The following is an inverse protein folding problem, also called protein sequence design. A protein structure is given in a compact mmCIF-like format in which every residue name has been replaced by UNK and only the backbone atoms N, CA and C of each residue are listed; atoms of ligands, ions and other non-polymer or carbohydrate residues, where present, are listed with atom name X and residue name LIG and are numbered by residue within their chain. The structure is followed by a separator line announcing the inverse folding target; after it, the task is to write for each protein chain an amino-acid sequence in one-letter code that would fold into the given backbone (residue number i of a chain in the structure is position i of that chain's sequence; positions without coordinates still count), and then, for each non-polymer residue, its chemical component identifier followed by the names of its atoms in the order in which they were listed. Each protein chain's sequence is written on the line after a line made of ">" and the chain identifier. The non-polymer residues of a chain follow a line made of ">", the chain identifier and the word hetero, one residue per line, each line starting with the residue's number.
data_IF_544848407459
#
_entry.id   IF_544848407459
#
_cell.length_a   1.000
_cell.length_b   1.000
_cell.length_c   1.000
_cell.angle_alpha   90.00
_cell.angle_beta   90.00
_cell.angle_gamma   90.00
#
_symmetry.space_group_name_H-M   'P 1'
#
loop_
_entity.id
_entity.type
_entity.pdbx_description
1 polymer ?
#
# COMPACT_ATOMS: atom_id res chain seq x y z
N UNK A 1 -16.80 25.76 -25.61
CA UNK A 1 -16.47 26.23 -24.83
C UNK A 1 -17.08 26.29 -23.02
N UNK A 2 -18.59 25.84 -22.65
CA UNK A 2 -18.57 25.41 -21.40
C UNK A 2 -17.88 24.07 -20.85
N UNK A 3 -17.89 23.06 -21.63
CA UNK A 3 -17.06 21.88 -21.29
C UNK A 3 -16.10 21.54 -21.37
N UNK A 4 -15.12 22.98 -21.64
CA UNK A 4 -13.94 22.80 -21.26
C UNK A 4 -13.31 23.89 -20.22
N UNK A 5 -14.09 24.72 -19.75
CA UNK A 5 -14.15 25.55 -18.57
C UNK A 5 -14.54 24.59 -17.54
N UNK A 6 -15.57 23.66 -17.74
CA UNK A 6 -15.86 23.33 -16.58
C UNK A 6 -14.59 22.14 -16.03
N UNK A 7 -13.48 21.27 -17.21
CA UNK A 7 -12.48 20.71 -17.18
C UNK A 7 -11.97 21.58 -16.34
N UNK A 8 -11.43 22.58 -17.05
CA UNK A 8 -10.57 23.50 -15.93
C UNK A 8 -10.48 23.44 -14.73
N UNK A 9 -11.98 23.60 -14.25
CA UNK A 9 -12.35 24.13 -12.90
C UNK A 9 -12.21 22.62 -12.08
N UNK A 10 -12.08 21.45 -12.58
CA UNK A 10 -11.94 20.30 -12.38
C UNK A 10 -10.55 19.96 -11.95
N UNK A 11 -9.69 20.22 -13.05
CA UNK A 11 -8.25 20.25 -12.85
C UNK A 11 -7.96 21.38 -11.31
N UNK A 12 -8.13 22.17 -11.59
CA UNK A 12 -7.18 23.52 -10.55
C UNK A 12 -7.93 22.88 -9.04
N UNK A 13 -9.57 22.18 -9.14
CA UNK A 13 -9.75 21.37 -7.88
C UNK A 13 -8.92 20.42 -7.55
N UNK A 14 -8.60 19.00 -8.44
CA UNK A 14 -7.53 18.27 -8.27
C UNK A 14 -6.28 18.33 -8.14
N UNK A 15 -5.33 19.89 -8.52
CA UNK A 15 -4.33 19.91 -8.20
C UNK A 15 -3.78 20.31 -7.13
N UNK A 16 -5.21 20.73 -6.20
CA UNK A 16 -5.39 20.75 -4.60
C UNK A 16 -4.83 19.51 -4.40
N UNK A 17 -5.60 18.25 -4.61
CA UNK A 17 -5.62 17.39 -3.94
C UNK A 17 -4.13 16.22 -4.63
N UNK A 18 -3.92 16.61 -5.39
CA UNK A 18 -2.55 16.30 -6.08
C UNK A 18 -1.03 16.82 -5.43
N UNK A 19 -1.22 17.88 -5.10
CA UNK A 19 -0.30 19.03 -4.46
C UNK A 19 -0.03 18.40 -2.85
N UNK A 20 -0.75 17.75 -2.16
CA UNK A 20 -1.45 17.43 -0.71
C UNK A 20 -0.14 17.16 0.19
N UNK A 21 1.02 17.15 0.68
CA UNK A 21 2.23 16.26 0.92
C UNK A 21 1.66 15.42 1.98
N UNK A 22 0.78 15.73 2.94
CA UNK A 22 0.51 15.02 4.17
C UNK A 22 -0.02 13.58 3.67
N UNK A 23 0.66 12.43 4.35
CA UNK A 23 -0.26 11.49 4.58
C UNK A 23 -0.55 11.16 5.57
N UNK A 24 -1.20 11.98 6.40
CA UNK A 24 -2.03 11.55 7.55
C UNK A 24 -1.06 11.44 8.65
N UNK A 25 -1.52 10.90 9.87
CA UNK A 25 -0.57 10.82 11.12
C UNK A 25 -1.35 9.52 11.66
N UNK A 26 -1.69 8.93 10.82
CA UNK A 26 -1.60 7.19 11.86
C UNK A 26 -1.94 6.05 10.35
N UNK A 27 -2.03 5.20 10.60
CA UNK A 27 -1.90 4.14 9.72
C UNK A 27 -3.44 3.90 9.05
N UNK A 28 -4.41 4.17 9.76
CA UNK A 28 -6.04 4.55 8.93
C UNK A 28 -6.35 5.63 8.27
N UNK A 29 -5.28 6.70 8.23
CA UNK A 29 -5.00 7.50 7.50
C UNK A 29 -4.43 7.46 5.90
N UNK A 30 -3.58 6.84 5.55
CA UNK A 30 -3.08 6.26 4.20
C UNK A 30 -3.55 5.32 3.81
N UNK A 31 -5.02 4.13 4.26
CA UNK A 31 -5.40 3.73 3.62
C UNK A 31 -6.86 4.11 3.08
N UNK A 32 -6.87 5.15 3.93
CA UNK A 32 -7.96 5.82 2.98
C UNK A 32 -7.90 7.09 2.22
N UNK A 33 -6.63 7.52 2.53
CA UNK A 33 -5.92 8.68 1.29
C UNK A 33 -5.91 7.50 0.32
N UNK A 34 -5.39 6.72 0.27
CA UNK A 34 -5.17 5.48 -1.75
C UNK A 34 -6.29 5.37 -1.27
N UNK A 35 -7.60 5.04 -1.03
CA UNK A 35 -8.67 4.69 -1.54
C UNK A 35 -9.31 6.22 -2.00
N UNK A 36 -9.32 7.54 -1.60
CA UNK A 36 -9.33 8.16 -2.20
C UNK A 36 -8.85 8.99 -3.12
N UNK A 37 -7.62 8.50 -3.65
CA UNK A 37 -6.61 8.49 -4.51
C UNK A 37 -6.98 7.66 -5.84
N UNK A 38 -7.41 6.18 -5.69
CA UNK A 38 -7.52 5.37 -6.63
C UNK A 38 -9.01 6.01 -7.28
N UNK A 39 -9.63 6.63 -6.54
CA UNK A 39 -10.94 7.37 -6.78
C UNK A 39 -10.93 8.52 -8.19
N UNK A 40 -9.58 9.14 -7.77
CA UNK A 40 -9.00 10.42 -8.18
C UNK A 40 -8.70 9.57 -9.70
N UNK A 41 -8.30 8.55 -9.77
CA UNK A 41 -7.26 7.83 -10.72
C UNK A 41 -8.38 7.35 -11.92
N UNK A 42 -9.78 6.99 -11.11
CA UNK A 42 -10.77 6.69 -11.97
C UNK A 42 -10.94 7.94 -13.08
N UNK A 43 -11.70 9.34 -11.31
CA UNK A 43 -11.71 10.58 -12.52
C UNK A 43 -10.80 11.00 -13.42
N UNK A 44 -9.69 10.86 -13.57
CA UNK A 44 -8.13 11.11 -14.11
C UNK A 44 -8.39 10.69 -15.47
N UNK A 45 -8.82 9.04 -15.33
CA UNK A 45 -9.14 8.42 -17.15
C UNK A 45 -10.00 8.98 -17.70
N UNK A 46 -11.21 8.69 -16.91
CA UNK A 46 -12.53 9.64 -17.37
C UNK A 46 -12.32 11.27 -18.07
N UNK A 47 -11.98 11.90 -17.66
CA UNK A 47 -11.59 13.22 -18.15
C UNK A 47 -10.55 13.07 -19.26
N UNK A 48 -9.52 12.43 -19.17
CA UNK A 48 -8.29 12.26 -20.14
C UNK A 48 -9.39 12.09 -21.65
N UNK A 49 -10.35 11.02 -21.68
CA UNK A 49 -11.06 10.75 -22.84
C UNK A 49 -11.85 12.37 -23.04
N UNK A 50 -12.64 12.69 -22.35
CA UNK A 50 -12.68 14.27 -22.57
C UNK A 50 -12.01 15.46 -23.00
N UNK A 51 -10.45 15.25 -22.87
CA UNK A 51 -9.88 16.29 -22.94
C UNK A 51 -9.43 16.13 -24.87
N UNK A 52 -9.04 14.28 -24.43
CA UNK A 52 -8.99 14.08 -26.05
C UNK A 52 -10.09 14.45 -27.23
N UNK A 53 -11.13 14.21 -27.09
CA UNK A 53 -12.43 14.73 -27.66
C UNK A 53 -12.37 16.27 -27.80
N UNK A 54 -12.42 17.09 -27.10
CA UNK A 54 -11.95 18.72 -26.55
C UNK A 54 -11.05 18.89 -27.61
N UNK A 55 -10.36 18.57 -27.95
CA UNK A 55 -8.79 18.59 -28.64
C UNK A 55 -9.19 18.25 -29.91
N UNK A 56 -9.87 17.05 -30.12
CA UNK A 56 -10.05 16.94 -31.72
C UNK A 56 -10.87 18.24 -32.39
N UNK A 57 -11.97 18.61 -31.38
CA UNK A 57 -12.83 19.72 -31.82
C UNK A 57 -11.99 21.05 -32.23
N UNK A 58 -11.19 21.17 -31.10
CA UNK A 58 -10.49 22.77 -31.50
C UNK A 58 -9.60 22.39 -32.61
N UNK A 59 -9.03 21.11 -33.09
CA UNK A 59 -8.43 20.84 -34.49
C UNK A 59 -9.49 21.10 -35.33
N UNK A 60 -10.52 20.63 -35.47
CA UNK A 60 -11.65 20.58 -36.75
C UNK A 60 -11.83 22.07 -36.40
N UNK A 61 -11.83 23.03 -35.85
CA UNK A 61 -12.60 24.14 -35.82
C UNK A 61 -11.22 25.45 -36.31
N UNK A 62 -9.53 24.98 -36.32
CA UNK A 62 -8.85 25.60 -36.89
C UNK A 62 -8.88 25.11 -38.21
N UNK A 63 -8.89 23.92 -38.89
CA UNK A 63 -9.51 23.96 -40.01
C UNK A 63 -10.42 24.43 -41.17
N UNK A 64 -11.43 25.01 -40.00
CA UNK A 64 -12.29 25.58 -40.85
C UNK A 64 -12.28 26.96 -41.22
N UNK A 65 -11.25 27.62 -40.85
CA UNK A 65 -10.65 28.84 -40.89
C UNK A 65 -9.69 29.51 -40.02
N UNK A 66 -9.07 30.68 -40.07
CA UNK A 66 -8.28 30.73 -38.99
C UNK A 66 -8.63 32.79 -38.64
N UNK A 67 -10.07 32.42 -38.16
CA UNK A 67 -10.38 33.67 -37.49
C UNK A 67 -10.05 33.77 -35.74
N UNK A 68 -10.24 34.93 -35.46
CA UNK A 68 -10.06 35.31 -34.34
C UNK A 68 -10.47 34.70 -33.16
N UNK A 69 -11.21 33.88 -33.11
CA UNK A 69 -11.96 33.44 -32.55
C UNK A 69 -11.31 31.74 -32.18
N UNK A 70 -11.42 31.18 -33.70
CA UNK A 70 -10.08 29.85 -33.35
C UNK A 70 -8.70 30.19 -33.41
N UNK A 71 -8.19 30.88 -33.02
CA UNK A 71 -6.84 31.74 -32.82
C UNK A 71 -7.27 31.69 -31.13
N UNK A 72 -7.92 32.14 -30.56
CA UNK A 72 -8.35 32.20 -28.77
C UNK A 72 -8.89 30.68 -28.49
N UNK A 73 -9.64 30.10 -29.28
CA UNK A 73 -9.78 28.14 -28.71
C UNK A 73 -8.44 27.72 -28.83
N UNK A 74 -7.42 27.82 -29.87
CA UNK A 74 -6.06 27.47 -29.69
C UNK A 74 -5.19 27.58 -28.73
N UNK A 75 -5.61 29.07 -28.20
CA UNK A 75 -4.87 29.30 -27.15
C UNK A 75 -5.44 28.38 -25.82
N UNK A 76 -6.67 28.67 -25.89
CA UNK A 76 -7.22 28.10 -24.47
C UNK A 76 -7.07 26.86 -24.53
N UNK A 77 -7.15 25.53 -25.78
CA UNK A 77 -7.04 24.36 -25.60
C UNK A 77 -5.49 23.85 -25.63
N UNK A 78 -4.07 25.03 -25.56
CA UNK A 78 -3.30 24.91 -25.32
C UNK A 78 -2.84 24.60 -23.31
N UNK A 79 -2.96 25.91 -23.20
CA UNK A 79 -3.31 25.97 -21.87
C UNK A 79 -4.20 24.94 -20.85
N UNK A 80 -5.39 24.19 -21.52
CA UNK A 80 -5.38 22.90 -21.08
C UNK A 80 -5.04 21.88 -20.84
N UNK A 81 -4.15 21.66 -22.19
CA UNK A 81 -3.44 20.49 -22.30
C UNK A 81 -2.27 20.50 -21.31
N UNK A 82 -1.64 22.20 -20.94
CA UNK A 82 -0.45 22.03 -20.13
C UNK A 82 -0.97 22.04 -18.69
N UNK A 83 -1.96 22.24 -18.63
CA UNK A 83 -2.62 21.93 -16.82
C UNK A 83 -2.95 21.02 -16.73
N UNK A 84 -3.35 19.84 -17.85
CA UNK A 84 -3.85 18.40 -17.72
C UNK A 84 -2.34 17.33 -17.65
N UNK A 85 -1.21 18.58 -18.47
CA UNK A 85 0.10 17.21 -18.08
C UNK A 85 0.70 17.81 -16.60
N UNK A 86 0.64 18.82 -16.38
CA UNK A 86 1.13 19.44 -14.77
C UNK A 86 0.68 18.16 -13.47
N UNK A 87 -0.84 18.38 -13.99
CA UNK A 87 -1.68 17.49 -12.67
C UNK A 87 -1.53 15.85 -13.05
N UNK A 88 -1.11 15.46 -14.38
CA UNK A 88 -1.19 13.67 -14.71
C UNK A 88 0.19 13.63 -13.35
N UNK A 89 1.54 14.79 -14.26
CA UNK A 89 2.25 14.19 -13.15
C UNK A 89 2.56 14.57 -11.75
N UNK A 90 1.89 14.94 -11.21
CA UNK A 90 1.79 15.36 -10.12
C UNK A 90 0.94 14.34 -9.60
N UNK A 91 0.09 13.68 -10.04
CA UNK A 91 -0.69 12.48 -9.44
C UNK A 91 0.18 11.08 -9.75
N UNK A 92 1.27 10.71 -10.41
CA UNK A 92 1.85 9.72 -11.06
C UNK A 92 2.54 10.26 -9.74
N UNK A 93 3.83 11.19 -9.36
CA UNK A 93 3.95 11.31 -8.34
C UNK A 93 3.70 11.00 -6.90
N UNK A 94 2.35 11.45 -7.23
CA UNK A 94 1.85 11.03 -5.73
C UNK A 94 0.49 9.96 -5.59
N UNK A 95 0.99 9.21 -6.48
CA UNK A 95 0.44 7.46 -6.53
C UNK A 95 1.62 6.87 -6.34
N UNK A 96 2.87 6.89 -6.40
CA UNK A 96 4.25 6.41 -5.80
C UNK A 96 4.32 6.52 -4.78
N UNK A 97 4.15 8.15 -4.11
CA UNK A 97 4.47 8.48 -2.57
C UNK A 97 2.97 7.81 -1.63
N UNK A 98 1.92 7.72 -2.03
CA UNK A 98 0.63 6.53 -1.40
C UNK A 98 1.07 5.11 -1.79
N UNK A 99 1.57 4.45 -2.76
CA UNK A 99 1.03 3.23 -2.64
C UNK A 99 2.91 2.86 -1.81
N UNK A 100 4.09 3.50 -2.31
CA UNK A 100 5.18 3.64 -1.09
C UNK A 100 4.65 3.36 0.91
N UNK A 101 3.97 4.40 0.88
CA UNK A 101 3.06 4.43 2.24
C UNK A 101 2.85 3.15 2.83
N UNK A 102 1.83 3.12 1.67
CA UNK A 102 0.79 2.26 1.74
C UNK A 102 1.67 0.89 2.46
N UNK A 103 2.22 0.28 1.11
CA UNK A 103 2.99 -0.94 1.29
C UNK A 103 3.90 -1.32 2.78
N UNK A 104 4.54 -0.02 3.18
CA UNK A 104 5.21 0.05 4.42
C UNK A 104 4.56 -0.27 5.58
N UNK A 105 3.61 0.34 5.63
CA UNK A 105 2.42 0.42 6.55
C UNK A 105 1.75 -0.89 6.32
N UNK A 106 1.53 -1.75 5.69
CA UNK A 106 0.60 -2.79 5.08
C UNK A 106 2.14 -4.05 6.37
N UNK A 107 3.66 -3.98 5.37
CA UNK A 107 4.32 -4.64 6.57
C UNK A 107 4.72 -4.41 7.52
N UNK A 108 4.03 -3.38 8.13
CA UNK A 108 4.40 -2.72 9.66
C UNK A 108 3.51 -3.68 10.33
N UNK A 109 2.03 -3.56 10.33
CA UNK A 109 1.24 -4.43 10.67
C UNK A 109 1.24 -5.86 10.17
N UNK A 110 1.73 -6.26 9.30
CA UNK A 110 1.98 -7.67 9.42
C UNK A 110 2.83 -8.16 9.86
N UNK A 111 3.97 -7.53 10.26
CA UNK A 111 5.15 -7.81 11.43
C UNK A 111 4.62 -7.45 13.09
N UNK A 112 3.91 -6.55 13.40
CA UNK A 112 3.23 -6.78 14.31
C UNK A 112 2.20 -8.32 14.76
N UNK A 113 1.43 -7.80 13.80
CA UNK A 113 0.26 -9.36 14.23
C UNK A 113 1.16 -11.21 14.22
N UNK A 114 2.46 -10.93 13.23
CA UNK A 114 3.58 -11.89 14.19
C UNK A 114 3.81 -12.20 14.86
N UNK A 115 4.41 -11.04 15.49
CA UNK A 115 5.20 -10.51 16.64
C UNK A 115 4.07 -10.76 17.80
N UNK A 116 3.18 -10.43 18.30
CA UNK A 116 2.13 -10.88 19.03
C UNK A 116 1.46 -12.46 18.86
N UNK A 117 1.56 -12.98 17.58
CA UNK A 117 1.17 -14.51 17.50
C UNK A 117 2.50 -15.45 17.89
N UNK A 118 3.52 -14.75 17.82
CA UNK A 118 5.04 -15.22 18.11
C UNK A 118 4.99 -15.69 19.56
N UNK A 119 4.45 -14.30 20.85
CA UNK A 119 4.16 -14.00 21.78
C UNK A 119 3.13 -15.14 22.52
N UNK A 120 2.37 -14.86 21.75
CA UNK A 120 0.98 -15.95 22.25
C UNK A 120 1.64 -17.70 22.08
N UNK A 121 2.49 -18.22 21.04
CA UNK A 121 2.95 -19.33 20.76
C UNK A 121 4.34 -19.68 22.01
N UNK A 122 4.96 -18.61 22.28
CA UNK A 122 6.16 -18.73 23.22
C UNK A 122 5.63 -18.55 24.40
N UNK A 123 4.03 -17.89 25.10
CA UNK A 123 4.04 -18.67 26.04
C UNK A 123 2.95 -19.82 26.44
N UNK A 124 2.09 -20.21 25.31
CA UNK A 124 2.04 -21.69 25.43
C UNK A 124 2.61 -22.91 25.54
N UNK A 125 3.98 -22.57 25.51
CA UNK A 125 5.03 -23.43 26.17
C UNK A 125 5.41 -23.32 27.65
N UNK A 126 4.08 -24.18 28.21
CA UNK A 126 4.41 -24.31 29.46
C UNK A 126 5.05 -25.34 29.93
N UNK A 127 5.90 -25.40 31.22
CA UNK A 127 6.26 -26.34 31.40
C UNK A 127 5.68 -27.69 32.68
N UNK A 128 5.90 -28.84 31.83
CA UNK A 128 5.33 -29.66 32.77
C UNK A 128 3.94 -30.02 32.93
N UNK A 129 3.36 -30.17 32.04
CA UNK A 129 1.80 -30.96 31.87
C UNK A 129 2.15 -32.54 31.51
N UNK A 130 2.64 -33.18 33.02
CA UNK A 130 2.29 -34.85 32.40
C UNK A 130 1.12 -35.35 32.56
N UNK A 131 0.58 -36.00 31.34
CA UNK A 131 -0.52 -36.71 31.80
C UNK A 131 -0.70 -38.61 32.49
N UNK A 132 -1.16 -38.10 33.48
CA UNK A 132 -1.81 -39.14 34.29
C UNK A 132 -2.27 -40.50 34.23
N UNK A 133 -3.20 -39.93 32.50
CA UNK A 133 -3.98 -41.10 32.36
C UNK A 133 -3.92 -41.37 30.61
N UNK A 134 -4.55 -42.61 30.11
CA UNK A 134 -4.88 -42.45 28.67
C UNK A 134 -5.29 -41.44 28.02
N UNK A 135 -6.51 -41.13 28.48
CA UNK A 135 -7.02 -40.12 28.08
C UNK A 135 -6.39 -38.64 27.87
N UNK A 136 -6.01 -37.89 29.05
CA UNK A 136 -4.81 -37.22 29.26
C UNK A 136 -3.87 -37.26 28.13
N UNK A 137 -3.41 -37.85 28.66
CA UNK A 137 -1.64 -38.17 27.11
C UNK A 137 -2.55 -38.10 25.83
N UNK A 138 -3.84 -38.81 25.40
CA UNK A 138 -4.13 -38.45 23.77
C UNK A 138 -4.95 -36.82 23.98
N UNK A 139 -5.02 -35.84 24.95
CA UNK A 139 -5.26 -34.74 24.83
C UNK A 139 -4.04 -33.83 24.58
N UNK A 140 -2.97 -34.13 25.30
CA UNK A 140 -1.53 -33.78 25.19
C UNK A 140 -1.07 -33.68 23.77
N UNK A 141 -0.98 -35.26 23.11
CA UNK A 141 -0.81 -35.14 21.98
C UNK A 141 -1.65 -34.77 20.64
N UNK A 142 -2.50 -34.38 20.76
CA UNK A 142 -3.40 -33.22 19.82
C UNK A 142 -3.03 -31.67 20.05
N UNK A 143 -2.80 -31.36 21.62
CA UNK A 143 -2.49 -30.38 21.78
C UNK A 143 -1.13 -29.99 21.08
N UNK A 144 -0.16 -30.79 21.16
CA UNK A 144 1.11 -30.25 20.50
C UNK A 144 0.82 -30.71 18.93
N UNK A 145 0.22 -31.80 18.61
CA UNK A 145 0.20 -31.63 16.94
C UNK A 145 -0.43 -30.61 16.35
N UNK A 146 -1.04 -29.57 17.36
CA UNK A 146 -1.78 -28.22 17.10
C UNK A 146 -0.60 -27.29 17.02
N UNK A 147 -0.11 -27.20 18.09
CA UNK A 147 1.10 -26.56 18.28
C UNK A 147 2.09 -26.58 17.29
N UNK A 148 2.42 -27.73 16.67
CA UNK A 148 3.32 -27.93 15.89
C UNK A 148 2.78 -27.16 14.48
N UNK A 149 1.85 -27.84 13.93
CA UNK A 149 1.05 -26.92 12.84
C UNK A 149 0.86 -25.45 12.95
N UNK A 150 0.31 -24.81 14.27
CA UNK A 150 0.54 -23.70 14.26
C UNK A 150 2.10 -23.12 14.03
N UNK A 151 3.00 -23.52 14.29
CA UNK A 151 4.37 -23.46 14.28
C UNK A 151 4.98 -23.51 12.71
N UNK A 152 4.32 -24.05 12.21
CA UNK A 152 4.47 -24.66 10.95
C UNK A 152 4.62 -22.98 10.00
N UNK A 153 3.16 -23.12 10.35
CA UNK A 153 2.24 -21.63 9.57
C UNK A 153 3.20 -20.40 10.04
N UNK A 154 3.28 -20.13 11.10
CA UNK A 154 3.93 -19.42 11.71
C UNK A 154 5.52 -18.82 11.13
N UNK A 155 5.83 -20.10 10.56
CA UNK A 155 7.08 -19.99 10.30
C UNK A 155 7.40 -19.24 9.05
N UNK A 156 5.97 -20.16 8.24
CA UNK A 156 5.67 -19.83 7.00
C UNK A 156 5.86 -18.29 6.58
N UNK A 157 4.88 -17.27 7.66
CA UNK A 157 4.68 -15.99 7.46
C UNK A 157 6.08 -15.40 7.60
N UNK A 158 6.83 -15.51 9.00
CA UNK A 158 8.30 -14.97 9.02
C UNK A 158 8.74 -14.96 7.41
N UNK A 159 8.81 -16.16 6.90
CA UNK A 159 9.39 -16.34 5.45
C UNK A 159 9.02 -15.57 4.15
N UNK A 160 7.57 -15.39 4.39
CA UNK A 160 6.96 -13.93 3.52
C UNK A 160 7.53 -12.40 3.84
N UNK A 161 7.66 -12.49 5.27
CA UNK A 161 7.93 -11.39 5.80
C UNK A 161 9.24 -11.35 5.64
N UNK A 162 10.22 -11.90 5.38
CA UNK A 162 11.97 -11.79 4.84
C UNK A 162 12.04 -11.20 3.35
N UNK A 163 11.08 -11.68 2.23
CA UNK A 163 10.89 -12.04 1.01
C UNK A 163 10.53 -10.41 0.80
N UNK A 164 9.11 -10.03 1.74
CA UNK A 164 8.68 -8.72 1.53
C UNK A 164 9.52 -7.58 2.26
N UNK A 165 10.19 -7.92 3.25
CA UNK A 165 11.52 -6.94 3.56
C UNK A 165 12.43 -6.40 2.43
N UNK A 166 12.93 -7.63 2.05
CA UNK A 166 14.11 -7.63 0.36
C UNK A 166 13.79 -6.66 0.06
N UNK A 167 12.41 -7.17 -0.52
CA UNK A 167 11.90 -6.33 -1.61
C UNK A 167 11.76 -4.61 -1.46
N UNK A 168 10.87 -4.11 0.26
CA UNK A 168 10.80 -3.15 0.55
C UNK A 168 12.15 -2.48 0.89
N UNK A 169 13.00 -2.90 0.92
CA UNK A 169 14.53 -2.18 1.09
C UNK A 169 14.76 -1.58 -0.11
N UNK A 170 14.92 -2.15 -0.81
CA UNK A 170 15.38 -2.05 -2.37
C UNK A 170 14.22 -0.96 -2.97
N UNK A 171 13.08 -1.10 -2.98
CA UNK A 171 11.95 -0.09 -3.62
C UNK A 171 11.69 1.27 -2.53
N UNK A 172 11.93 1.21 -0.84
CA UNK A 172 11.77 2.20 -0.39
C UNK A 172 12.98 2.66 0.60
N UNK A 173 14.36 3.09 -0.30
CA UNK A 173 15.38 2.84 0.41
C UNK A 173 15.35 3.56 1.61
N UNK A 174 14.38 5.09 1.83
CA UNK A 174 14.60 5.90 2.70
C UNK A 174 13.49 5.10 4.26
N UNK A 175 12.94 3.95 3.85
CA UNK A 175 12.35 3.73 5.02
C UNK A 175 13.29 1.83 5.35
N UNK A 176 14.26 2.00 4.47
CA UNK A 176 14.52 0.88 5.04
C UNK A 176 15.48 0.40 6.16
N UNK A 177 16.02 1.56 7.25
CA UNK A 177 16.39 1.41 8.42
C UNK A 177 15.59 0.79 9.76
N UNK A 178 13.96 1.43 8.88
CA UNK A 178 13.00 0.99 10.18
C UNK A 178 12.47 -0.41 9.68
N UNK A 179 11.65 -0.69 8.34
CA UNK A 179 11.79 -2.12 7.77
C UNK A 179 13.20 -3.14 8.39
N UNK A 180 14.40 -2.67 8.30
CA UNK A 180 15.16 -3.78 8.98
C UNK A 180 15.28 -4.13 10.19
N UNK A 181 15.14 -2.67 11.03
CA UNK A 181 14.93 -2.99 12.63
C UNK A 181 13.64 -3.76 12.98
N UNK A 182 12.58 -3.55 12.04
CA UNK A 182 11.59 -4.45 13.01
C UNK A 182 11.71 -5.75 11.74
N UNK A 183 11.84 -6.21 11.03
CA UNK A 183 12.57 -7.86 10.73
C UNK A 183 13.56 -8.51 11.14
N UNK A 184 14.63 -7.63 12.09
CA UNK A 184 15.73 -7.99 13.17
C UNK A 184 14.75 -8.54 14.72
N UNK A 185 13.71 -7.84 15.00
CA UNK A 185 13.19 -7.90 16.17
C UNK A 185 12.33 -9.94 15.68
N UNK A 186 11.18 -9.64 14.88
CA UNK A 186 10.66 -10.45 14.38
C UNK A 186 11.70 -12.00 14.15
N UNK A 187 13.06 -12.15 13.77
CA UNK A 187 13.55 -12.81 13.33
C UNK A 187 14.56 -13.27 15.13
N UNK A 188 14.51 -12.70 15.91
CA UNK A 188 15.36 -12.34 17.40
C UNK A 188 14.55 -13.05 17.94
N UNK A 189 12.70 -12.82 17.99
CA UNK A 189 11.53 -13.50 18.92
C UNK A 189 11.77 -14.99 17.92
N UNK A 190 11.29 -15.15 17.01
CA UNK A 190 10.97 -16.35 16.15
C UNK A 190 12.21 -17.53 16.93
N UNK A 191 13.70 -17.36 16.45
CA UNK A 191 14.73 -17.90 17.15
C UNK A 191 14.66 -18.54 18.60
N UNK A 192 14.27 -17.44 19.12
CA UNK A 192 14.43 -17.85 20.66
C UNK A 192 12.81 -18.76 21.21
N UNK A 193 11.95 -18.53 19.92
CA UNK A 193 10.66 -19.30 20.35
C UNK A 193 10.80 -20.61 19.89
N UNK A 194 11.64 -21.06 18.50
CA UNK A 194 11.81 -22.15 17.95
C UNK A 194 12.83 -23.05 18.67
N UNK A 195 14.03 -22.42 19.42
CA UNK A 195 14.78 -22.86 20.48
C UNK A 195 14.00 -23.32 21.74
N UNK A 196 13.30 -23.08 22.25
CA UNK A 196 12.30 -22.90 23.39
C UNK A 196 11.42 -24.39 23.18
N UNK A 197 10.80 -24.13 21.73
CA UNK A 197 9.60 -25.28 21.06
C UNK A 197 11.15 -26.64 21.37
N UNK A 198 12.38 -26.63 20.63
CA UNK A 198 13.10 -28.09 20.17
C UNK A 198 13.10 -28.42 21.96
N UNK A 199 13.91 -27.42 22.63
CA UNK A 199 13.59 -27.79 24.09
C UNK A 199 12.96 -28.75 24.58
N UNK A 200 11.27 -28.56 24.02
CA UNK A 200 10.23 -28.71 24.21
C UNK A 200 10.02 -30.07 24.40
N UNK A 201 10.68 -30.39 22.93
CA UNK A 201 10.29 -32.26 22.02
C UNK A 201 11.37 -33.10 22.40
N UNK A 202 11.62 -33.33 24.00
CA UNK A 202 12.08 -34.23 24.51
C UNK A 202 11.28 -34.87 25.90
#
# INVERSE_FOLDING_TARGET
>A
MREAADLVVWINDKERIASEESLGKGPDDVEELQRRFDEFQKELRTNELRLVRLNSIAEKLLQLGRTDAALKIQIDINNLNRKWDDLKKNAEEREQQLLSAYEVQRFTRDAEEAQDWISEKFEQLDPDELGQDLRSVKRLQKKHEAYERDLNALGDKIRELDDLTKRLITSHPEQADVIIQKQQVIQNQWTDLTSKADLHKV
#
